data_IF_645233142991
#
_entry.id   IF_645233142991
#
_cell.length_a   1.000
_cell.length_b   1.000
_cell.length_c   1.000
_cell.angle_alpha   90.00
_cell.angle_beta   90.00
_cell.angle_gamma   90.00
#
_symmetry.space_group_name_H-M   'P 1'
#
loop_
_entity.id
_entity.type
_entity.pdbx_description
1 polymer ?
#
# COMPACT_ATOMS: atom_id res chain seq x y z
N UNK A 1 38.23 5.99 -30.03
CA UNK A 1 37.54 6.50 -29.80
C UNK A 1 37.43 5.83 -29.56
N UNK A 2 36.57 6.14 -29.33
CA UNK A 2 36.09 5.68 -28.67
C UNK A 2 35.95 5.69 -27.98
N UNK A 3 35.43 5.49 -27.75
CA UNK A 3 34.31 5.28 -27.06
C UNK A 3 34.17 5.69 -26.72
N UNK A 4 34.28 5.06 -26.75
CA UNK A 4 33.81 5.23 -25.89
C UNK A 4 32.85 5.87 -26.08
N UNK A 5 32.58 5.52 -25.93
CA UNK A 5 32.15 5.27 -25.64
C UNK A 5 31.35 4.86 -24.45
N UNK A 6 31.64 4.83 -24.81
CA UNK A 6 30.97 4.79 -23.77
C UNK A 6 30.20 4.81 -23.01
N UNK A 7 30.20 4.58 -23.52
CA UNK A 7 29.42 5.17 -22.53
C UNK A 7 28.71 4.76 -21.75
N UNK A 8 28.96 4.11 -22.66
CA UNK A 8 27.86 4.05 -22.23
C UNK A 8 27.27 3.84 -21.26
N UNK A 9 27.97 3.16 -21.89
CA UNK A 9 27.24 2.53 -20.68
C UNK A 9 26.97 2.59 -19.54
N UNK A 10 27.24 3.50 -19.49
CA UNK A 10 26.74 3.72 -18.99
C UNK A 10 25.09 4.00 -18.36
N UNK A 11 25.66 4.23 -19.57
CA UNK A 11 24.33 4.74 -19.12
C UNK A 11 23.16 3.23 -18.78
N UNK A 12 23.70 3.42 -18.90
CA UNK A 12 22.48 2.33 -18.24
C UNK A 12 21.99 2.26 -17.40
N UNK A 13 22.72 2.36 -17.01
CA UNK A 13 22.32 1.90 -16.24
C UNK A 13 20.98 1.96 -15.52
N UNK A 14 21.01 1.90 -15.09
CA UNK A 14 20.51 2.19 -14.51
C UNK A 14 19.17 2.92 -13.96
N UNK A 15 18.94 2.44 -14.55
CA UNK A 15 17.44 3.31 -14.09
C UNK A 15 16.58 2.38 -13.54
N UNK A 16 16.98 1.35 -13.78
CA UNK A 16 15.82 0.71 -13.29
C UNK A 16 15.71 0.25 -11.43
N UNK A 17 17.36 0.25 -11.37
CA UNK A 17 17.42 0.10 -9.76
C UNK A 17 17.22 1.41 -9.16
N UNK A 18 16.81 2.87 -9.53
CA UNK A 18 16.53 3.98 -9.51
C UNK A 18 14.67 4.02 -8.70
N UNK A 19 14.13 3.70 -9.73
CA UNK A 19 12.55 3.12 -9.90
C UNK A 19 12.79 1.92 -8.63
N UNK A 20 13.06 0.96 -8.30
CA UNK A 20 13.07 0.09 -7.14
C UNK A 20 13.24 1.25 -5.82
N UNK A 21 14.19 2.06 -5.74
CA UNK A 21 14.52 3.16 -4.55
C UNK A 21 13.35 3.51 -4.04
N UNK A 22 12.84 3.94 -5.07
CA UNK A 22 11.31 4.52 -5.05
C UNK A 22 10.26 4.28 -4.55
N UNK A 23 10.28 3.02 -4.19
CA UNK A 23 8.63 1.86 -4.26
C UNK A 23 8.08 2.52 -2.88
N UNK A 24 7.19 3.22 -3.21
CA UNK A 24 6.44 3.85 -1.80
C UNK A 24 5.90 2.58 -0.85
N UNK A 25 5.96 0.94 -1.32
CA UNK A 25 5.31 0.24 -0.47
C UNK A 25 6.87 -0.92 0.03
N UNK A 26 7.62 -0.12 -0.32
CA UNK A 26 8.87 -1.40 0.18
C UNK A 26 9.12 -1.28 1.46
N UNK A 27 8.48 -0.37 2.22
CA UNK A 27 8.67 -0.73 3.81
C UNK A 27 7.59 -1.10 4.27
N UNK A 28 6.36 -1.74 3.68
CA UNK A 28 5.46 -2.45 4.08
C UNK A 28 5.41 -3.75 4.16
N UNK A 29 6.20 -4.36 3.08
CA UNK A 29 5.66 -5.86 3.10
C UNK A 29 6.04 -6.63 3.93
N UNK A 30 6.94 -6.15 4.62
CA UNK A 30 7.54 -6.91 6.06
C UNK A 30 6.81 -6.48 7.04
N UNK A 31 5.97 -5.21 7.13
CA UNK A 31 4.83 -4.87 8.53
C UNK A 31 3.74 -5.00 8.42
N UNK A 32 2.91 -4.74 9.59
CA UNK A 32 1.72 -4.41 9.38
C UNK A 32 1.07 -3.19 9.66
N UNK A 33 0.47 -3.06 8.62
CA UNK A 33 -0.38 -1.56 8.49
C UNK A 33 -2.12 -1.53 9.59
N UNK A 34 -2.25 -0.87 10.68
CA UNK A 34 -3.12 -0.52 11.25
C UNK A 34 -4.25 0.45 10.65
N UNK A 35 -5.28 0.22 10.54
CA UNK A 35 -6.41 1.76 10.49
C UNK A 35 -7.17 1.67 11.37
N UNK A 36 -8.06 2.92 11.52
CA UNK A 36 -9.34 3.34 12.43
C UNK A 36 -9.90 4.21 11.63
N UNK A 37 -10.91 3.91 11.06
CA UNK A 37 -12.03 5.16 11.08
C UNK A 37 -11.83 6.24 11.88
N UNK A 38 -11.85 7.21 11.61
CA UNK A 38 -12.32 8.51 12.09
C UNK A 38 -14.23 8.47 12.54
N UNK A 39 -15.10 7.88 11.35
CA UNK A 39 -16.44 7.66 11.32
C UNK A 39 -16.49 6.70 12.73
N UNK A 40 -16.37 5.70 12.47
CA UNK A 40 -17.07 4.82 13.45
C UNK A 40 -15.83 4.10 14.47
N UNK A 41 -14.78 4.44 14.35
CA UNK A 41 -13.61 3.89 15.42
C UNK A 41 -13.05 2.44 15.37
N UNK A 42 -13.85 1.87 13.75
CA UNK A 42 -13.59 0.55 13.91
C UNK A 42 -12.03 0.42 13.07
N UNK A 43 -11.57 -0.67 14.08
CA UNK A 43 -9.97 -0.68 13.23
C UNK A 43 -9.43 -2.39 12.80
N UNK A 44 -8.32 -2.32 11.95
CA UNK A 44 -8.47 -3.23 10.82
C UNK A 44 -7.01 -3.29 11.39
N UNK A 45 -6.23 -4.52 10.14
CA UNK A 45 -4.91 -4.73 10.09
C UNK A 45 -4.64 -5.17 8.49
N UNK A 46 -3.90 -4.67 7.86
CA UNK A 46 -3.53 -4.95 6.60
C UNK A 46 -2.23 -5.72 6.42
N UNK A 47 -1.99 -6.33 5.92
CA UNK A 47 -0.30 -7.12 5.40
C UNK A 47 -0.54 -7.35 3.89
N UNK A 48 0.48 -6.76 3.66
CA UNK A 48 0.53 -6.42 1.95
C UNK A 48 1.69 -7.47 0.96
N UNK A 49 1.47 -7.93 0.12
CA UNK A 49 2.37 -8.39 -0.25
C UNK A 49 3.11 -7.97 -1.24
N UNK A 50 4.44 -8.67 -2.13
CA UNK A 50 4.62 -7.82 -3.03
C UNK A 50 4.55 -7.95 -4.31
N UNK A 51 3.68 -9.04 -4.45
CA UNK A 51 2.96 -10.56 -5.22
C UNK A 51 1.41 -9.58 -5.84
N UNK A 52 1.15 -8.17 -5.34
CA UNK A 52 -0.20 -7.22 -5.43
C UNK A 52 -1.11 -8.26 -4.53
N UNK A 53 -1.44 -9.07 -3.32
CA UNK A 53 -2.21 -9.51 -2.69
C UNK A 53 -1.95 -8.61 -1.25
N UNK A 54 -2.85 -9.03 -0.68
CA UNK A 54 -3.02 -8.55 1.35
C UNK A 54 -4.03 -9.44 1.72
N UNK A 55 -3.87 -9.24 2.04
CA UNK A 55 -4.51 -10.18 4.18
C UNK A 55 -4.95 -8.83 4.63
N UNK A 56 -6.47 -9.09 5.14
CA UNK A 56 -6.75 -8.23 6.09
C UNK A 56 -7.72 -8.77 7.58
N UNK A 57 -7.48 -8.06 8.72
CA UNK A 57 -8.50 -8.51 9.89
C UNK A 57 -9.00 -7.42 10.02
N UNK A 58 -10.35 -7.34 9.61
CA UNK A 58 -10.70 -5.46 10.48
C UNK A 58 -12.91 -6.77 11.28
N UNK A 59 -13.44 -5.41 11.40
CA UNK A 59 -14.69 -5.61 12.20
C UNK A 59 -15.67 -5.23 11.34
N UNK A 60 -15.65 -6.33 10.88
CA UNK A 60 -17.63 -6.36 9.75
C UNK A 60 -18.85 -5.76 10.37
N UNK A 61 -19.57 -5.45 9.51
CA UNK A 61 -20.80 -4.20 9.84
C UNK A 61 -21.39 -4.88 11.16
N UNK A 62 -21.47 -6.16 11.24
CA UNK A 62 -22.42 -6.45 12.71
C UNK A 62 -21.90 -6.70 13.80
N UNK A 63 -20.24 -5.85 13.95
CA UNK A 63 -19.60 -5.98 15.06
C UNK A 63 -18.62 -7.16 15.35
N UNK A 64 -18.65 -8.39 14.29
CA UNK A 64 -17.86 -9.40 14.73
C UNK A 64 -16.45 -9.56 13.57
N UNK A 65 -15.42 -10.12 13.81
CA UNK A 65 -14.18 -9.97 13.08
C UNK A 65 -14.50 -10.90 11.56
N UNK A 66 -13.86 -9.90 10.79
CA UNK A 66 -14.21 -10.51 9.54
C UNK A 66 -12.34 -10.11 8.98
N UNK A 67 -12.19 -11.64 8.61
CA UNK A 67 -11.06 -11.91 7.69
C UNK A 67 -11.10 -11.69 6.13
N UNK A 68 -10.25 -11.64 5.46
CA UNK A 68 -10.38 -11.65 3.78
C UNK A 68 -9.20 -11.44 3.34
N UNK A 69 -9.16 -11.62 2.00
CA UNK A 69 -7.88 -11.57 1.26
C UNK A 69 -8.36 -9.99 -0.20
N UNK A 70 -7.34 -9.33 -1.12
CA UNK A 70 -8.11 -8.88 -1.69
C UNK A 70 -6.41 -8.72 -2.64
N UNK A 71 -6.71 -7.96 -3.77
CA UNK A 71 -5.73 -7.17 -4.78
C UNK A 71 -5.79 -5.53 -4.26
N UNK A 72 -4.22 -5.42 -4.78
CA UNK A 72 -3.76 -4.14 -4.38
C UNK A 72 -3.22 -3.27 -5.64
N UNK A 73 -3.27 -2.16 -6.04
CA UNK A 73 -2.42 -1.59 -7.19
C UNK A 73 -2.09 -0.31 -6.79
N UNK A 74 -1.25 0.10 -7.86
CA UNK A 74 -0.55 1.62 -7.43
C UNK A 74 -0.75 2.58 -9.12
N UNK A 75 -1.64 3.59 -8.88
CA UNK A 75 -1.80 4.18 -10.25
C UNK A 75 -1.04 5.74 -9.68
N UNK A 76 -1.34 6.86 -10.89
CA UNK A 76 -0.94 7.94 -11.06
C UNK A 76 0.53 7.84 -10.42
N UNK A 77 1.51 6.85 -11.28
CA UNK A 77 2.96 6.38 -10.95
C UNK A 77 3.29 6.37 -9.40
N UNK A 78 2.37 5.61 -8.88
CA UNK A 78 2.72 5.37 -7.11
C UNK A 78 2.09 5.80 -6.38
N UNK A 79 1.87 7.28 -6.74
CA UNK A 79 0.79 8.43 -6.05
C UNK A 79 -0.48 8.10 -5.21
N UNK A 80 -1.10 6.76 -6.02
CA UNK A 80 -2.31 6.50 -5.37
C UNK A 80 -2.03 5.10 -4.96
N UNK A 81 -2.98 4.42 -4.29
CA UNK A 81 -2.99 2.95 -3.86
C UNK A 81 -4.36 2.15 -3.88
N UNK A 82 -5.22 1.50 -4.60
CA UNK A 82 -6.20 1.00 -4.44
C UNK A 82 -6.40 -0.75 -4.26
N UNK A 83 -7.43 -0.86 -3.51
CA UNK A 83 -7.29 -1.99 -3.06
C UNK A 83 -9.05 -2.46 -3.28
N UNK A 84 -8.78 -3.73 -3.44
CA UNK A 84 -9.73 -4.28 -4.41
C UNK A 84 -10.24 -6.18 -3.15
N UNK A 85 -11.32 -5.83 -2.10
CA UNK A 85 -10.82 -6.82 -1.77
C UNK A 85 -12.09 -8.22 -2.30
N UNK A 86 -11.81 -9.24 -2.57
CA UNK A 86 -11.70 -10.69 -2.48
C UNK A 86 -12.68 -11.16 -1.57
N UNK A 87 -14.41 -10.88 -2.44
CA UNK A 87 -15.70 -11.44 -1.49
C UNK A 87 -16.34 -11.94 -2.31
N UNK A 88 -17.47 -12.77 -1.94
CA UNK A 88 -18.61 -13.17 -2.60
C UNK A 88 -19.12 -11.75 -3.50
N UNK A 89 -19.32 -10.69 -2.41
CA UNK A 89 -20.72 -9.75 -3.12
C UNK A 89 -19.32 -8.43 -3.05
N UNK A 90 -18.08 -8.16 -3.92
CA UNK A 90 -16.86 -7.23 -3.31
C UNK A 90 -17.69 -6.25 -3.72
N UNK A 91 -17.16 -4.93 -2.66
CA UNK A 91 -17.39 -3.28 -2.88
C UNK A 91 -16.37 -3.14 -3.98
N UNK A 92 -17.23 -1.70 -4.79
CA UNK A 92 -15.96 -1.44 -5.36
C UNK A 92 -14.57 -1.15 -4.85
N UNK A 93 -13.42 -0.94 -5.74
CA UNK A 93 -12.39 -0.62 -4.87
C UNK A 93 -12.08 0.48 -4.24
N UNK A 94 -11.52 0.81 -3.85
CA UNK A 94 -11.58 2.05 -2.83
C UNK A 94 -9.45 2.40 -3.13
N UNK A 95 -9.87 3.65 -3.44
CA UNK A 95 -8.15 3.99 -3.53
C UNK A 95 -8.17 5.31 -2.49
N UNK A 96 -6.97 5.34 -2.44
CA UNK A 96 -6.49 6.73 -1.52
C UNK A 96 -5.04 7.28 -1.78
N UNK A 97 -4.49 8.33 -1.41
CA UNK A 97 -3.57 8.99 -1.75
C UNK A 97 -2.09 7.74 -1.28
N UNK A 98 -1.41 7.84 -1.80
CA UNK A 98 -0.26 6.75 -1.13
C UNK A 98 1.18 7.75 -0.98
N UNK A 99 1.67 8.02 0.61
CA UNK A 99 3.34 8.01 0.43
C UNK A 99 3.98 7.34 1.44
N UNK A 100 5.56 6.79 1.63
CA UNK A 100 6.39 6.04 1.89
C UNK A 100 6.27 6.34 3.32
N UNK A 101 5.97 5.76 3.83
CA UNK A 101 5.95 5.82 5.34
C UNK A 101 6.74 4.98 6.16
N UNK A 102 7.76 5.21 7.26
CA UNK A 102 8.24 4.68 8.21
C UNK A 102 7.59 3.56 9.08
N UNK A 103 7.94 2.15 9.78
CA UNK A 103 7.85 1.90 11.01
C UNK A 103 7.59 2.96 12.25
N UNK A 104 7.10 2.97 13.08
CA UNK A 104 6.17 3.80 14.42
C UNK A 104 5.68 5.30 13.94
N UNK A 105 5.48 5.08 12.55
CA UNK A 105 4.84 6.38 11.94
C UNK A 105 3.32 5.76 11.93
N UNK A 106 2.12 7.16 12.19
CA UNK A 106 0.83 7.49 12.38
C UNK A 106 0.57 8.90 11.19
N UNK A 107 -0.78 8.69 10.02
CA UNK A 107 -0.82 9.46 9.34
C UNK A 107 -2.24 9.34 8.80
N UNK A 108 -2.82 9.91 8.18
CA UNK A 108 -4.57 10.26 7.88
C UNK A 108 -4.34 9.97 6.12
N UNK A 109 -5.28 9.16 5.92
CA UNK A 109 -5.39 8.74 4.71
C UNK A 109 -6.93 8.99 4.50
N UNK A 110 -7.16 9.70 3.25
CA UNK A 110 -9.08 9.56 2.98
C UNK A 110 -9.52 9.29 1.88
N UNK A 111 -10.10 8.30 1.66
CA UNK A 111 -10.64 7.60 0.37
C UNK A 111 -10.92 8.10 -0.76
N UNK A 112 -11.02 7.62 -2.03
CA UNK A 112 -12.18 8.35 -3.12
C UNK A 112 -13.98 8.42 -2.38
N UNK A 113 -14.47 7.31 -1.10
CA UNK A 113 -15.56 7.63 -0.76
C UNK A 113 -15.84 8.72 0.18
N UNK A 114 -14.99 9.49 0.76
CA UNK A 114 -15.03 10.37 1.68
C UNK A 114 -13.86 10.07 3.32
N UNK A 115 -13.90 9.18 3.15
CA UNK A 115 -14.01 8.26 4.58
C UNK A 115 -12.37 8.30 5.00
N UNK A 116 -12.21 9.32 6.40
CA UNK A 116 -10.68 8.97 6.67
C UNK A 116 -10.31 8.22 7.90
N UNK A 117 -9.30 7.67 7.23
CA UNK A 117 -8.66 6.24 8.28
C UNK A 117 -7.12 7.11 9.20
N UNK A 118 -7.47 6.79 10.08
CA UNK A 118 -5.70 7.31 11.03
C UNK A 118 -5.21 5.89 10.68
N UNK A 119 -4.21 5.58 10.11
CA UNK A 119 -3.27 4.80 9.86
C UNK A 119 -1.77 4.73 10.54
N UNK A 120 -1.56 3.51 10.90
CA UNK A 120 0.08 3.04 11.04
C UNK A 120 0.67 1.94 10.78
N UNK A 121 1.90 1.99 10.99
CA UNK A 121 2.72 0.58 10.51
C UNK A 121 3.64 0.25 11.76
N UNK A 122 3.07 -1.29 11.92
CA UNK A 122 4.47 -1.50 13.06
C UNK A 122 5.43 -2.31 12.56
N UNK A 123 5.97 -2.82 13.32
CA UNK A 123 7.17 -3.66 12.87
C UNK A 123 6.45 -5.61 13.02
N UNK A 124 6.84 -5.98 11.82
CA UNK A 124 6.43 -7.13 11.80
C UNK A 124 5.07 -7.67 11.35
N UNK A 125 4.75 -9.11 11.28
CA UNK A 125 3.69 -8.98 10.67
C UNK A 125 2.80 -10.50 11.45
#
# INVERSE_FOLDING_TARGET
>A
MRFSTLALAGAFVFAAGVAQADDPMSNTYANTVTTKSAKTGATGTLMFNADGSYSANTTGPDGKPLAYQGKWMLKDNGATICLAPTLPNPPPASCSPLTKHAVGETWNVTNTEGETFAVSMTAGR
#
